data_IF_547365902094
#
_entry.id   IF_547365902094
#
_cell.length_a   1.000
_cell.length_b   1.000
_cell.length_c   1.000
_cell.angle_alpha   90.00
_cell.angle_beta   90.00
_cell.angle_gamma   90.00
#
_symmetry.space_group_name_H-M   'P 1'
#
loop_
_entity.id
_entity.type
_entity.pdbx_description
1 polymer ?
#
# COMPACT_ATOMS: atom_id res chain seq x y z
N UNK A 1 19.01 31.89 -32.49
CA UNK A 1 18.15 30.67 -32.50
C UNK A 1 18.81 29.55 -32.72
N UNK A 2 19.88 28.94 -33.11
CA UNK A 2 20.43 27.71 -33.25
C UNK A 2 20.56 26.84 -31.58
N UNK A 3 21.42 27.77 -30.71
CA UNK A 3 21.78 27.70 -29.28
C UNK A 3 20.60 27.12 -28.77
N UNK A 4 19.64 28.13 -28.74
CA UNK A 4 18.47 28.44 -28.13
C UNK A 4 17.45 26.36 -28.44
N UNK A 5 17.47 26.23 -29.31
CA UNK A 5 17.00 25.10 -29.89
C UNK A 5 17.41 23.85 -29.36
N UNK A 6 19.25 23.99 -29.92
CA UNK A 6 19.67 22.78 -29.32
C UNK A 6 19.24 22.64 -27.60
N UNK A 7 19.39 23.46 -26.91
CA UNK A 7 19.36 23.55 -25.52
C UNK A 7 18.22 23.37 -25.02
N UNK A 8 17.23 23.60 -25.37
CA UNK A 8 15.52 23.06 -25.34
C UNK A 8 15.38 21.65 -25.47
N UNK A 9 15.82 21.51 -27.15
CA UNK A 9 16.28 19.61 -27.35
C UNK A 9 16.66 18.81 -26.27
N UNK A 10 17.75 19.13 -25.73
CA UNK A 10 18.54 18.85 -24.54
C UNK A 10 18.04 18.62 -23.66
N UNK A 11 17.34 19.69 -22.74
CA UNK A 11 16.22 19.64 -21.41
C UNK A 11 15.21 19.14 -21.97
N UNK A 12 14.58 18.98 -22.58
CA UNK A 12 13.32 17.54 -23.30
C UNK A 12 13.70 16.28 -23.58
N UNK A 13 14.94 16.15 -23.98
CA UNK A 13 15.48 14.32 -23.33
C UNK A 13 15.87 14.30 -22.66
N UNK A 14 16.62 15.14 -21.67
CA UNK A 14 16.88 14.82 -20.13
C UNK A 14 15.24 14.44 -19.44
N UNK A 15 14.69 15.29 -19.48
CA UNK A 15 13.11 15.01 -18.81
C UNK A 15 12.38 13.70 -19.31
N UNK A 16 12.58 13.04 -20.63
CA UNK A 16 12.15 12.09 -20.88
C UNK A 16 12.77 10.98 -20.72
N UNK A 17 14.00 11.18 -20.07
CA UNK A 17 14.72 10.03 -19.36
C UNK A 17 14.96 10.03 -17.95
N UNK A 18 14.77 11.19 -17.49
CA UNK A 18 13.96 11.43 -16.32
C UNK A 18 13.12 10.14 -15.81
N UNK A 19 13.11 8.99 -15.68
CA UNK A 19 12.52 7.97 -15.02
C UNK A 19 11.98 8.88 -13.69
N UNK A 20 10.95 9.29 -13.21
CA UNK A 20 10.34 9.33 -11.75
C UNK A 20 10.65 7.80 -11.01
N UNK A 21 11.86 7.56 -10.70
CA UNK A 21 11.87 6.35 -10.66
C UNK A 21 12.08 6.96 -8.62
N UNK A 22 10.34 7.27 -8.48
CA UNK A 22 9.99 7.43 -6.99
C UNK A 22 8.57 6.75 -6.52
N UNK A 23 8.11 5.64 -8.08
CA UNK A 23 7.46 4.52 -7.35
C UNK A 23 8.29 3.78 -6.20
N UNK A 24 9.07 4.13 -5.23
CA UNK A 24 9.10 3.29 -4.34
C UNK A 24 7.71 2.75 -3.65
N UNK A 25 7.58 1.02 -3.88
CA UNK A 25 6.24 0.35 -3.94
C UNK A 25 5.67 0.85 -2.73
N UNK A 26 4.61 1.35 -2.86
CA UNK A 26 3.35 2.04 -2.13
C UNK A 26 2.82 0.47 -1.89
N UNK A 27 3.76 0.30 -0.19
CA UNK A 27 2.63 -1.46 0.03
C UNK A 27 4.37 -1.83 1.45
N UNK A 28 5.08 -0.50 1.86
CA UNK A 28 4.75 -0.72 3.28
C UNK A 28 3.32 -0.91 3.99
N UNK A 29 2.89 -1.64 3.92
CA UNK A 29 2.14 -1.85 4.80
C UNK A 29 2.03 -2.87 5.09
N UNK A 30 2.52 -2.99 6.23
CA UNK A 30 2.30 -3.91 7.17
C UNK A 30 1.36 -5.56 6.85
N UNK A 31 1.95 -7.14 6.84
CA UNK A 31 0.94 -7.87 6.79
C UNK A 31 -0.37 -7.51 7.73
N UNK A 32 -1.66 -6.96 6.74
CA UNK A 32 -2.55 -6.62 7.43
C UNK A 32 -3.13 -7.71 8.07
N UNK A 33 -3.60 -8.12 9.60
CA UNK A 33 -4.01 -9.38 9.86
C UNK A 33 -5.67 -9.24 9.30
N UNK A 34 -5.52 -9.99 8.48
CA UNK A 34 -7.18 -10.14 7.78
C UNK A 34 -7.65 -11.77 8.16
N UNK A 35 -8.96 -11.89 8.42
CA UNK A 35 -9.30 -13.32 8.72
C UNK A 35 -10.09 -13.97 7.13
N UNK A 36 -9.61 -14.68 6.88
CA UNK A 36 -10.80 -15.86 5.71
C UNK A 36 -11.61 -16.56 6.55
N UNK A 37 -11.79 -16.90 7.44
CA UNK A 37 -12.31 -17.63 8.51
C UNK A 37 -12.94 -17.38 9.62
N UNK A 38 -14.20 -17.89 10.54
CA UNK A 38 -14.22 -17.19 11.61
C UNK A 38 -14.94 -18.84 12.34
N UNK A 39 -14.78 -18.65 13.78
CA UNK A 39 -14.77 -19.52 14.75
C UNK A 39 -16.54 -20.16 14.99
N UNK A 40 -16.61 -21.09 14.49
CA UNK A 40 -18.05 -21.55 14.88
C UNK A 40 -18.85 -22.14 15.83
N UNK A 41 -17.76 -22.15 16.99
CA UNK A 41 -17.79 -22.13 17.86
C UNK A 41 -17.67 -20.69 18.90
N UNK A 42 -18.49 -20.60 19.63
CA UNK A 42 -18.72 -19.26 20.45
C UNK A 42 -17.60 -19.67 22.11
N UNK A 43 -16.84 -18.56 22.00
CA UNK A 43 -15.48 -18.38 23.00
C UNK A 43 -16.46 -18.56 23.99
N UNK A 44 -15.94 -18.79 25.37
CA UNK A 44 -16.72 -18.43 26.34
C UNK A 44 -15.66 -17.28 26.98
N UNK A 45 -16.31 -16.04 27.15
CA UNK A 45 -15.99 -14.67 27.54
C UNK A 45 -14.64 -15.09 28.79
N UNK A 46 -14.65 -15.88 29.57
CA UNK A 46 -13.71 -15.93 30.75
C UNK A 46 -12.34 -16.53 30.57
N UNK A 47 -12.14 -16.78 29.04
CA UNK A 47 -10.85 -16.70 28.12
C UNK A 47 -10.57 -15.71 27.43
N UNK A 48 -11.47 -14.66 27.01
CA UNK A 48 -11.05 -13.59 26.33
C UNK A 48 -10.24 -12.31 27.02
N UNK A 49 -8.96 -12.36 26.87
CA UNK A 49 -8.21 -11.06 27.61
C UNK A 49 -7.99 -9.69 26.90
N UNK A 50 -8.42 -9.65 25.05
CA UNK A 50 -8.42 -8.51 24.77
C UNK A 50 -9.30 -8.94 22.88
N UNK A 51 -9.60 -8.12 22.29
CA UNK A 51 -10.12 -8.33 20.83
C UNK A 51 -9.69 -6.73 20.28
N UNK A 52 -9.38 -6.99 18.82
CA UNK A 52 -9.18 -5.81 17.76
C UNK A 52 -10.25 -5.92 16.39
N UNK A 53 -10.33 -4.78 15.88
CA UNK A 53 -11.14 -4.86 14.95
C UNK A 53 -9.94 -5.40 13.46
N UNK A 54 -10.39 -6.03 12.42
CA UNK A 54 -9.21 -5.98 11.43
C UNK A 54 -9.67 -4.74 10.69
N UNK A 55 -8.31 -4.62 9.89
CA UNK A 55 -8.38 -3.32 9.12
C UNK A 55 -9.29 -3.41 8.03
N UNK A 56 -10.12 -1.88 7.37
CA UNK A 56 -11.15 -1.99 6.24
C UNK A 56 -10.51 -2.36 4.86
N UNK A 57 -9.59 -2.71 5.23
CA UNK A 57 -8.57 -3.00 3.39
C UNK A 57 -8.86 -4.06 3.62
N UNK A 58 -9.54 -5.73 4.37
CA UNK A 58 -9.52 -6.53 4.15
C UNK A 58 -10.96 -6.76 3.66
N UNK A 59 -11.11 -7.79 2.42
CA UNK A 59 -12.37 -8.10 1.80
C UNK A 59 -13.35 -8.45 2.95
N UNK A 60 -13.51 -8.97 4.30
CA UNK A 60 -14.30 -9.31 4.83
C UNK A 60 -14.00 -8.59 6.22
N UNK A 61 -15.47 -7.90 6.81
CA UNK A 61 -14.68 -7.18 8.25
C UNK A 61 -14.56 -8.54 9.24
N UNK A 62 -13.53 -8.51 10.22
CA UNK A 62 -13.28 -9.67 11.49
C UNK A 62 -13.13 -8.66 12.60
N UNK A 63 -13.01 -9.60 13.83
CA UNK A 63 -12.65 -9.14 15.12
C UNK A 63 -11.78 -11.07 15.69
N UNK A 64 -10.32 -10.50 16.01
CA UNK A 64 -9.54 -11.64 16.80
C UNK A 64 -9.12 -10.92 17.97
#
# INVERSE_FOLDING_TARGET
>A
MKLCVTVLSLLVLVAAFYSPALSAPMGSDPPTACCFSYTLRKLPRNFVTDYFETSSLCSQPAVV
#
